data_IF_542051156333
#
_entry.id   IF_542051156333
#
_cell.length_a   1.000
_cell.length_b   1.000
_cell.length_c   1.000
_cell.angle_alpha   90.00
_cell.angle_beta   90.00
_cell.angle_gamma   90.00
#
_symmetry.space_group_name_H-M   'P 1'
#
loop_
_entity.id
_entity.type
_entity.pdbx_description
1 polymer ?
#
# COMPACT_ATOMS: atom_id res chain seq x y z
N UNK A 1 1.12 -21.37 1.70
CA UNK A 1 1.27 -21.07 0.74
C UNK A 1 1.85 -20.18 0.37
N UNK A 2 2.58 -20.61 -0.92
CA UNK A 2 3.46 -20.47 -1.69
C UNK A 2 3.18 -18.81 -2.45
N UNK A 3 4.23 -17.81 -2.34
CA UNK A 3 4.19 -16.70 -3.43
C UNK A 3 3.28 -16.92 -4.78
N UNK A 4 3.66 -18.23 -5.39
CA UNK A 4 3.27 -18.68 -6.39
C UNK A 4 1.72 -19.19 -6.65
N UNK A 5 1.36 -19.19 -5.39
CA UNK A 5 -0.10 -19.80 -5.16
C UNK A 5 -0.79 -18.57 -4.59
N UNK A 6 -0.12 -17.57 -4.04
CA UNK A 6 -0.72 -16.19 -4.32
C UNK A 6 -1.00 -15.44 -5.61
N UNK A 7 -0.15 -15.11 -6.32
CA UNK A 7 0.31 -15.09 -7.79
C UNK A 7 -1.02 -15.33 -8.36
N UNK A 8 -1.40 -16.78 -8.35
CA UNK A 8 -2.27 -17.25 -9.07
C UNK A 8 -3.96 -16.49 -9.08
N UNK A 9 -4.17 -16.80 -7.46
CA UNK A 9 -5.08 -15.43 -7.11
C UNK A 9 -5.27 -14.09 -7.70
N UNK A 10 -4.41 -13.49 -8.32
CA UNK A 10 -4.47 -12.10 -8.65
C UNK A 10 -5.21 -12.07 -10.24
N UNK A 11 -5.85 -11.90 -10.81
CA UNK A 11 -6.48 -11.60 -12.08
C UNK A 11 -5.73 -10.64 -12.87
N UNK A 12 -5.92 -11.05 -13.72
CA UNK A 12 -4.47 -10.37 -15.03
C UNK A 12 -5.65 -9.85 -16.15
N UNK A 13 -6.02 -8.19 -16.31
CA UNK A 13 -6.86 -7.89 -17.56
C UNK A 13 -6.02 -6.95 -18.16
N UNK A 14 -6.51 -7.54 -19.56
CA UNK A 14 -5.41 -7.36 -20.56
C UNK A 14 -6.32 -5.73 -21.06
N UNK A 15 -5.08 -4.37 -21.57
CA UNK A 15 -5.83 -3.85 -22.34
C UNK A 15 -6.57 -2.59 -21.72
N UNK A 16 -5.96 -2.71 -19.94
CA UNK A 16 -6.95 -1.54 -19.20
C UNK A 16 -5.66 -1.12 -18.24
N UNK A 17 -6.03 0.05 -17.85
CA UNK A 17 -6.83 1.10 -18.15
C UNK A 17 -7.28 1.46 -19.57
N UNK A 18 -5.64 1.54 -20.51
CA UNK A 18 -5.88 1.67 -22.24
C UNK A 18 -5.70 0.39 -22.56
N UNK A 19 -5.82 0.39 -23.90
CA UNK A 19 -4.80 -0.57 -24.85
C UNK A 19 -3.43 -0.75 -24.52
N UNK A 20 -2.85 -1.85 -24.50
CA UNK A 20 -1.34 -2.04 -24.62
C UNK A 20 -0.97 -2.22 -22.79
N UNK A 21 -1.94 -1.99 -22.51
CA UNK A 21 -1.32 -2.05 -20.96
C UNK A 21 -2.18 -3.81 -20.06
N UNK A 22 -1.11 -4.32 -19.46
CA UNK A 22 -2.09 -5.75 -18.78
C UNK A 22 -2.28 -4.81 -17.11
N UNK A 23 -3.07 -5.30 -16.82
CA UNK A 23 -3.44 -5.10 -15.35
C UNK A 23 -3.79 -5.75 -14.49
N UNK A 24 -3.00 -5.73 -13.21
CA UNK A 24 -3.29 -6.81 -12.32
C UNK A 24 -4.29 -6.53 -10.91
N UNK A 25 -4.71 -6.78 -11.32
CA UNK A 25 -6.07 -7.14 -10.57
C UNK A 25 -6.29 -7.80 -9.31
N UNK A 26 -5.81 -7.18 -8.04
CA UNK A 26 -5.53 -7.75 -6.54
C UNK A 26 -6.58 -7.53 -6.10
N UNK A 27 -8.20 -7.46 -6.56
CA UNK A 27 -9.39 -8.04 -5.26
C UNK A 27 -9.92 -8.73 -5.50
N UNK A 28 -9.26 -10.16 -6.48
CA UNK A 28 -9.77 -11.14 -5.98
C UNK A 28 -8.67 -11.83 -5.21
N UNK A 29 -7.12 -11.78 -5.05
CA UNK A 29 -6.84 -12.06 -3.62
C UNK A 29 -7.90 -12.08 -2.77
N UNK A 30 -7.96 -10.50 -2.59
CA UNK A 30 -8.60 -9.94 -0.98
C UNK A 30 -10.06 -10.21 -0.42
N UNK A 31 -10.87 -10.97 -2.03
CA UNK A 31 -11.88 -11.64 -1.78
C UNK A 31 -11.55 -12.71 -1.23
N UNK A 32 -10.54 -13.60 -1.00
CA UNK A 32 -10.63 -14.76 -1.01
C UNK A 32 -10.06 -15.11 0.40
N UNK A 33 -10.64 -15.12 1.62
CA UNK A 33 -10.20 -15.38 3.23
C UNK A 33 -8.88 -15.96 3.05
N UNK A 34 -8.64 -17.02 2.32
CA UNK A 34 -7.32 -17.83 2.89
C UNK A 34 -6.27 -16.90 2.29
N UNK A 35 -6.53 -16.61 1.15
CA UNK A 35 -5.42 -16.01 0.46
C UNK A 35 -4.91 -14.53 1.00
N UNK A 36 -6.08 -13.51 1.39
CA UNK A 36 -5.88 -12.67 2.06
C UNK A 36 -5.41 -12.67 3.52
N UNK A 37 -5.20 -13.84 4.65
CA UNK A 37 -4.86 -14.32 6.16
C UNK A 37 -3.51 -14.58 5.25
N UNK A 38 -3.00 -15.26 4.15
CA UNK A 38 -2.05 -15.69 3.73
C UNK A 38 -0.72 -14.80 3.25
N UNK A 39 -1.37 -13.64 2.18
CA UNK A 39 -0.68 -12.49 2.23
C UNK A 39 -0.48 -11.48 4.03
N UNK A 40 -1.67 -11.58 4.36
CA UNK A 40 -1.09 -10.77 6.20
C UNK A 40 -0.21 -11.58 6.56
N UNK A 41 0.24 -13.13 6.61
CA UNK A 41 0.98 -13.43 7.49
C UNK A 41 2.47 -13.55 6.70
N UNK A 42 2.45 -13.70 5.38
CA UNK A 42 3.88 -13.75 4.99
C UNK A 42 4.34 -11.98 4.91
N UNK A 43 3.21 -10.72 4.52
CA UNK A 43 4.18 -9.66 5.03
C UNK A 43 4.28 -9.50 6.24
N UNK A 44 3.53 -9.97 7.52
CA UNK A 44 4.17 -9.93 8.80
C UNK A 44 5.60 -10.52 9.08
N UNK A 45 5.63 -12.15 8.39
CA UNK A 45 6.81 -12.74 8.42
C UNK A 45 8.32 -11.40 7.93
N UNK A 46 8.05 -10.82 6.55
CA UNK A 46 8.70 -10.27 6.36
C UNK A 46 8.96 -9.07 6.65
N UNK A 47 8.67 -8.76 8.22
CA UNK A 47 8.92 -7.14 8.08
C UNK A 47 8.78 -7.10 9.72
N UNK A 48 8.37 -8.57 10.94
CA UNK A 48 8.09 -8.72 11.79
C UNK A 48 9.09 -8.20 12.56
N UNK A 49 10.61 -8.29 12.14
CA UNK A 49 12.28 -7.92 12.79
C UNK A 49 12.57 -6.56 12.54
N UNK A 50 12.06 -6.32 12.04
CA UNK A 50 12.47 -4.50 11.59
C UNK A 50 12.24 -3.38 12.20
N UNK A 51 11.72 -3.53 13.59
CA UNK A 51 11.00 -2.31 14.48
C UNK A 51 10.22 -1.31 13.85
N UNK A 52 9.50 -1.62 12.85
CA UNK A 52 8.52 -0.99 12.13
C UNK A 52 7.72 -0.20 13.42
N UNK A 53 7.33 1.30 12.88
CA UNK A 53 6.80 1.96 14.35
C UNK A 53 5.77 2.92 13.55
N UNK A 54 5.72 2.72 12.03
CA UNK A 54 4.32 3.34 11.42
C UNK A 54 4.15 2.89 9.87
N UNK A 55 2.69 2.24 9.87
CA UNK A 55 2.85 1.74 8.25
C UNK A 55 2.54 3.23 7.50
N UNK A 56 2.75 3.43 6.67
CA UNK A 56 2.67 4.60 5.29
C UNK A 56 1.68 4.25 4.41
N UNK A 57 0.22 3.90 4.23
CA UNK A 57 -0.61 3.37 3.18
C UNK A 57 -0.47 4.61 1.99
N UNK A 58 -0.37 4.24 1.11
CA UNK A 58 -0.97 5.11 -0.39
C UNK A 58 -2.15 5.12 -0.58
N UNK A 59 -3.34 6.36 -1.07
CA UNK A 59 -4.69 6.31 -1.90
C UNK A 59 -4.59 5.63 -2.93
N UNK A 60 -5.48 4.52 -3.46
CA UNK A 60 -6.27 4.13 -1.68
C UNK A 60 -5.75 2.97 -1.82
N UNK A 61 -5.58 1.99 -2.62
CA UNK A 61 -4.89 0.58 -2.75
C UNK A 61 -3.82 0.40 -0.72
N UNK A 62 -3.29 1.43 -1.06
CA UNK A 62 -2.53 0.76 0.38
C UNK A 62 -3.46 0.51 1.63
N UNK A 63 -4.61 1.46 1.52
CA UNK A 63 -5.42 1.38 2.41
C UNK A 63 -6.52 -0.09 3.31
N UNK A 64 -5.53 -0.77 2.33
CA UNK A 64 -6.08 -2.37 2.85
C UNK A 64 -5.76 -2.87 3.34
N UNK A 65 -4.12 -3.34 3.29
CA UNK A 65 -3.16 -4.07 3.72
C UNK A 65 -2.57 -3.33 4.96
N UNK A 66 -2.82 -2.38 4.18
CA UNK A 66 -1.87 -1.45 5.13
C UNK A 66 -2.37 -1.16 6.81
N UNK A 67 -3.49 -0.67 7.12
CA UNK A 67 -3.83 -1.42 8.36
C UNK A 67 -3.90 -2.72 8.95
N UNK A 68 -3.97 -3.49 8.48
CA UNK A 68 -4.06 -4.93 8.82
C UNK A 68 -2.38 -5.33 9.15
N UNK A 69 -1.51 -4.86 8.10
CA UNK A 69 0.06 -5.04 8.24
C UNK A 69 0.28 -4.24 9.90
N UNK A 70 0.20 -2.82 10.03
CA UNK A 70 0.20 -2.43 11.29
C UNK A 70 0.03 -2.85 12.01
N UNK A 71 -1.42 -3.02 12.74
CA UNK A 71 -2.05 -3.69 13.47
C UNK A 71 -1.04 -4.79 14.20
N UNK A 72 -0.56 -5.71 12.66
CA UNK A 72 -0.03 -6.83 13.55
C UNK A 72 1.81 -6.76 13.75
N UNK A 73 1.59 -5.55 12.93
CA UNK A 73 3.48 -5.09 13.48
C UNK A 73 3.32 -4.31 15.17
N UNK A 74 2.31 -4.19 15.45
CA UNK A 74 2.13 -2.81 17.00
C UNK A 74 2.40 -2.07 16.21
N UNK A 75 2.45 -1.55 15.08
CA UNK A 75 2.85 -0.14 14.34
C UNK A 75 1.43 0.51 14.43
N UNK A 76 1.63 2.09 14.17
CA UNK A 76 0.42 2.66 13.55
C UNK A 76 0.43 3.17 12.46
N UNK A 77 -0.78 3.48 11.86
CA UNK A 77 -0.90 3.50 10.30
C UNK A 77 -1.05 5.45 9.98
N UNK A 78 -0.60 5.22 8.77
CA UNK A 78 -0.67 6.66 8.18
C UNK A 78 -0.78 6.66 7.12
N UNK A 79 -2.21 7.62 6.68
CA UNK A 79 -2.75 7.13 5.02
C UNK A 79 -1.94 8.58 4.52
N UNK A 80 -1.16 8.11 3.29
CA UNK A 80 -0.79 9.17 2.73
C UNK A 80 -1.84 9.25 1.43
N UNK A 81 -1.85 10.66 0.98
CA UNK A 81 -3.57 10.92 0.20
C UNK A 81 -3.35 11.74 -1.02
N UNK A 82 -4.00 12.02 -1.52
CA UNK A 82 -3.93 13.53 -2.76
C UNK A 82 -4.55 14.62 -2.15
N UNK A 83 -3.99 15.62 -2.62
CA UNK A 83 -4.07 17.10 -2.43
C UNK A 83 -5.42 17.17 -1.71
N UNK A 84 -5.80 17.84 -1.00
CA UNK A 84 -7.25 18.23 -0.14
C UNK A 84 -8.23 17.18 0.20
N UNK A 85 -7.63 16.28 0.34
CA UNK A 85 -8.34 14.99 1.18
C UNK A 85 -7.69 14.81 2.84
N UNK A 86 -6.77 15.64 3.47
CA UNK A 86 -6.45 15.68 4.66
C UNK A 86 -6.81 16.73 5.36
N UNK A 87 -7.17 16.67 6.98
CA UNK A 87 -8.28 17.66 7.44
C UNK A 87 -7.02 18.78 7.76
N UNK A 88 -5.82 18.32 8.48
CA UNK A 88 -5.08 18.74 9.47
C UNK A 88 -3.81 19.41 8.33
N UNK A 89 -3.11 20.42 9.11
CA UNK A 89 -1.83 20.43 8.16
C UNK A 89 -0.94 19.21 7.53
N UNK A 90 -0.64 19.40 6.79
CA UNK A 90 0.00 18.48 5.76
C UNK A 90 1.33 18.93 4.97
N UNK A 91 2.28 18.25 4.57
CA UNK A 91 3.26 18.43 4.17
C UNK A 91 3.01 17.69 2.52
N UNK A 92 3.83 17.50 1.86
CA UNK A 92 3.71 17.08 -0.05
C UNK A 92 4.85 16.54 -0.26
N UNK A 93 4.81 16.25 -1.05
CA UNK A 93 5.52 15.91 -2.17
C UNK A 93 4.90 15.37 -3.35
N UNK A 94 5.74 15.88 -5.34
CA UNK A 94 5.20 15.67 -6.09
C UNK A 94 6.13 15.38 -6.76
N UNK A 95 5.95 13.86 -7.65
CA UNK A 95 6.61 12.81 -8.47
C UNK A 95 6.50 12.98 -10.02
N UNK A 96 7.05 12.92 -10.77
CA UNK A 96 6.74 12.60 -12.23
C UNK A 96 6.36 11.48 -12.31
N UNK A 97 5.35 11.42 -13.29
CA UNK A 97 4.48 9.93 -13.72
C UNK A 97 4.34 10.44 -15.21
N UNK A 98 4.33 8.92 -15.94
CA UNK A 98 3.91 8.93 -17.65
C UNK A 98 3.39 10.47 -18.10
N UNK A 99 2.44 10.30 -17.54
CA UNK A 99 1.40 11.64 -17.94
C UNK A 99 0.97 12.39 -17.20
N UNK A 100 2.35 13.63 -16.72
CA UNK A 100 2.18 14.45 -15.87
C UNK A 100 2.81 14.16 -14.76
N UNK A 101 2.50 15.16 -13.75
CA UNK A 101 3.25 15.29 -12.46
C UNK A 101 1.85 14.22 -11.04
N UNK A 102 1.78 13.59 -9.98
CA UNK A 102 1.33 13.85 -8.98
C UNK A 102 1.68 14.13 -7.82
N UNK A 103 0.93 14.30 -6.86
CA UNK A 103 1.28 15.16 -5.47
C UNK A 103 0.82 14.22 -4.64
N UNK A 104 1.62 13.97 -3.46
CA UNK A 104 0.93 12.83 -2.31
C UNK A 104 0.98 13.62 -1.23
N UNK A 105 0.01 13.50 -0.23
CA UNK A 105 0.39 14.35 1.17
C UNK A 105 0.35 13.36 2.36
N UNK A 106 0.62 13.65 3.74
CA UNK A 106 0.43 12.95 4.81
C UNK A 106 0.36 14.71 5.81
N UNK A 107 -0.11 14.14 7.18
CA UNK A 107 -0.22 15.37 8.00
C UNK A 107 1.18 15.13 8.65
N UNK A 108 1.32 17.09 8.73
CA UNK A 108 2.80 17.07 9.24
C UNK A 108 2.94 16.57 10.61
N UNK A 109 2.36 15.89 11.35
CA UNK A 109 2.16 15.35 13.08
C UNK A 109 1.79 13.77 12.54
N UNK A 110 2.46 13.36 11.43
CA UNK A 110 1.77 11.94 11.41
C UNK A 110 2.79 11.09 11.85
N UNK A 111 4.43 11.89 11.44
CA UNK A 111 5.82 11.05 11.62
C UNK A 111 7.18 11.83 12.29
N UNK A 112 7.09 11.10 13.59
CA UNK A 112 8.55 11.60 14.15
C UNK A 112 9.99 11.46 14.04
N UNK A 113 10.57 12.02 14.38
CA UNK A 113 12.24 11.82 13.83
C UNK A 113 12.67 10.33 14.39
N UNK A 114 12.04 9.30 15.45
CA UNK A 114 12.50 8.67 15.41
C UNK A 114 12.27 7.26 15.10
N UNK A 115 10.94 7.05 14.55
CA UNK A 115 9.52 6.51 13.68
C UNK A 115 10.64 6.00 12.84
N UNK A 116 10.44 4.34 12.80
CA UNK A 116 10.25 3.40 11.44
C UNK A 116 9.18 3.46 11.12
N UNK A 117 9.78 3.76 9.63
CA UNK A 117 8.46 3.74 8.65
C UNK A 117 8.74 2.32 7.24
N UNK A 118 7.67 1.94 7.14
CA UNK A 118 7.26 1.11 6.19
C UNK A 118 5.89 1.58 5.40
N UNK A 119 6.30 2.30 3.97
CA UNK A 119 6.00 2.77 3.19
C UNK A 119 5.07 1.63 2.41
N UNK A 120 3.83 1.37 2.20
CA UNK A 120 2.91 0.42 1.29
C UNK A 120 1.85 0.55 0.29
N UNK A 121 2.20 0.05 -0.79
CA UNK A 121 1.85 0.12 -1.83
C UNK A 121 1.66 -1.14 -2.39
N UNK A 122 0.37 -1.23 -3.12
CA UNK A 122 -0.19 -2.85 -3.80
C UNK A 122 0.51 -2.67 -5.18
N UNK A 123 0.60 -1.64 -5.72
CA UNK A 123 0.95 -1.56 -7.19
C UNK A 123 2.05 -1.03 -7.23
N UNK A 124 3.41 -0.89 -8.01
CA UNK A 124 4.20 -0.56 -8.85
C UNK A 124 3.87 0.17 -9.84
N UNK A 125 3.54 1.33 -10.59
CA UNK A 125 3.54 1.59 -11.85
C UNK A 125 4.81 2.38 -12.27
N UNK A 126 5.37 1.53 -12.70
CA UNK A 126 6.54 1.98 -13.35
C UNK A 126 6.88 2.89 -14.99
#
# INVERSE_FOLDING_TARGET
MSKETLAKTIREIPDFPIPGILFYDVTTLFKNPSALQELSDTLYEMYKDKGITKVVGIESRGFIMGPILATRLGAGFVPMRKPGKLPAETIEESYDKEYGKDTVQIHKDAIEPDDVVLLHDDLLAT
#
